data_IF_488201150315
#
_entry.id   IF_488201150315
#
_cell.length_a   1.000
_cell.length_b   1.000
_cell.length_c   1.000
_cell.angle_alpha   90.00
_cell.angle_beta   90.00
_cell.angle_gamma   90.00
#
_symmetry.space_group_name_H-M   'P 1'
#
loop_
_entity.id
_entity.type
_entity.pdbx_description
1 polymer ?
#
# COMPACT_ATOMS: atom_id res chain seq x y z
N UNK A 1 -5.82 -18.39 -5.82
CA UNK A 1 -6.75 -18.38 -4.11
C UNK A 1 -5.96 -19.36 -3.84
N UNK A 2 -5.62 -20.50 -4.32
CA UNK A 2 -5.06 -21.70 -3.07
C UNK A 2 -3.77 -21.31 -2.10
N UNK A 3 -3.41 -20.52 -3.50
CA UNK A 3 -1.51 -20.29 -2.76
C UNK A 3 -1.44 -18.82 -1.64
N UNK A 4 -2.35 -17.93 -1.63
CA UNK A 4 -2.27 -17.29 -1.08
C UNK A 4 -3.09 -17.45 0.18
N UNK A 5 -2.15 -17.47 1.47
CA UNK A 5 -2.52 -17.09 3.14
C UNK A 5 -3.57 -16.74 3.42
N UNK A 6 -4.88 -17.02 4.37
CA UNK A 6 -6.11 -16.16 4.24
C UNK A 6 -5.86 -15.98 5.97
N UNK A 7 -5.81 -14.96 6.05
CA UNK A 7 -6.12 -14.51 7.38
C UNK A 7 -7.17 -14.31 7.83
N UNK A 8 -7.59 -15.17 8.62
CA UNK A 8 -9.12 -15.36 9.24
C UNK A 8 -9.37 -14.75 10.87
N UNK A 9 -9.94 -13.75 11.58
CA UNK A 9 -10.75 -13.46 12.98
C UNK A 9 -12.11 -13.43 12.65
N UNK A 10 -12.00 -14.38 14.47
CA UNK A 10 -14.06 -14.40 14.17
C UNK A 10 -14.31 -13.36 15.42
N UNK A 11 -15.57 -13.27 16.13
CA UNK A 11 -15.96 -12.88 16.93
C UNK A 11 -15.30 -13.63 18.50
N UNK A 12 -15.24 -14.66 18.09
CA UNK A 12 -14.81 -15.61 19.33
C UNK A 12 -14.23 -16.60 18.88
N UNK A 13 -13.41 -17.41 19.34
CA UNK A 13 -12.61 -18.56 19.47
C UNK A 13 -13.88 -19.76 18.67
N UNK A 14 -14.66 -19.88 19.07
CA UNK A 14 -15.67 -21.14 18.12
C UNK A 14 -15.93 -20.75 16.41
N UNK A 15 -16.04 -19.28 16.66
CA UNK A 15 -16.74 -18.55 15.18
C UNK A 15 -15.29 -18.74 14.36
N UNK A 16 -14.28 -18.01 15.19
CA UNK A 16 -12.61 -18.30 14.67
C UNK A 16 -12.49 -19.56 14.03
N UNK A 17 -12.75 -20.78 14.84
CA UNK A 17 -12.43 -22.24 14.45
C UNK A 17 -13.14 -22.59 13.31
N UNK A 18 -14.22 -21.75 13.24
CA UNK A 18 -15.18 -22.78 12.06
C UNK A 18 -15.23 -21.76 10.45
N UNK A 19 -14.93 -20.68 10.90
CA UNK A 19 -14.55 -20.22 9.88
C UNK A 19 -12.93 -20.45 9.06
N UNK A 20 -11.87 -20.83 9.92
CA UNK A 20 -10.32 -21.56 10.00
C UNK A 20 -11.02 -23.13 8.62
N UNK A 21 -11.86 -23.55 9.57
CA UNK A 21 -11.94 -25.29 8.96
C UNK A 21 -12.94 -25.12 7.39
N UNK A 22 -13.55 -23.84 7.85
CA UNK A 22 -14.51 -23.57 6.31
C UNK A 22 -13.45 -23.13 4.92
N UNK A 23 -12.71 -22.01 5.29
CA UNK A 23 -11.61 -21.70 4.27
C UNK A 23 -10.42 -22.63 4.10
N UNK A 24 -10.40 -23.45 4.95
CA UNK A 24 -9.02 -24.72 4.89
C UNK A 24 -9.44 -25.80 3.81
N UNK A 25 -11.79 -25.55 3.13
CA UNK A 25 -10.98 -26.40 2.24
C UNK A 25 -11.09 -25.85 0.68
N UNK A 26 -10.52 -24.40 0.91
CA UNK A 26 -10.34 -23.91 -0.26
C UNK A 26 -9.14 -23.34 -0.38
N UNK A 27 -8.14 -22.59 0.52
CA UNK A 27 -6.66 -22.35 0.68
C UNK A 27 -6.42 -23.38 1.06
N UNK A 28 -4.75 -23.27 0.47
CA UNK A 28 -3.82 -24.36 0.90
C UNK A 28 -3.37 -23.87 2.59
N UNK A 29 -3.28 -22.54 3.04
CA UNK A 29 -2.64 -21.94 4.17
C UNK A 29 -3.73 -21.00 4.50
N UNK A 30 -4.73 -21.35 6.21
CA UNK A 30 -5.52 -20.58 6.35
C UNK A 30 -4.50 -20.18 7.69
N UNK A 31 -4.75 -18.64 8.29
CA UNK A 31 -3.41 -17.90 9.24
C UNK A 31 -4.66 -17.26 10.16
N UNK A 32 -5.19 -18.22 11.40
CA UNK A 32 -6.15 -17.73 12.14
C UNK A 32 -5.39 -16.44 12.97
N UNK A 33 -6.19 -15.68 13.47
CA UNK A 33 -5.99 -14.23 14.38
C UNK A 33 -6.87 -14.57 15.78
N UNK A 34 -6.34 -13.28 16.49
CA UNK A 34 -7.16 -13.51 17.77
C UNK A 34 -8.36 -12.62 18.14
N UNK A 35 -8.87 -12.01 17.17
CA UNK A 35 -10.31 -11.51 16.65
C UNK A 35 -10.53 -10.56 15.59
N UNK A 36 -11.67 -10.52 15.29
CA UNK A 36 -12.17 -9.97 14.12
C UNK A 36 -10.98 -8.76 13.96
N UNK A 37 -11.06 -7.72 14.74
CA UNK A 37 -10.16 -6.59 14.62
C UNK A 37 -8.86 -6.75 14.41
N UNK A 38 -8.33 -7.86 14.64
CA UNK A 38 -6.66 -8.20 14.48
C UNK A 38 -7.30 -8.57 12.94
N UNK A 39 -7.89 -9.25 12.43
CA UNK A 39 -7.97 -10.04 10.87
C UNK A 39 -8.19 -8.32 10.17
N UNK A 40 -8.93 -7.09 10.55
CA UNK A 40 -9.84 -5.54 9.71
C UNK A 40 -8.28 -5.10 9.89
N UNK A 41 -7.34 -5.13 10.77
CA UNK A 41 -6.35 -4.19 10.91
C UNK A 41 -5.10 -4.73 10.08
N UNK A 42 -5.34 -6.44 10.22
CA UNK A 42 -4.36 -6.57 9.20
C UNK A 42 -4.43 -6.75 8.01
N UNK A 43 -5.63 -6.19 7.38
CA UNK A 43 -6.40 -5.93 6.36
C UNK A 43 -5.75 -4.19 5.73
N UNK A 44 -6.00 -3.54 6.95
CA UNK A 44 -5.70 -2.44 6.68
C UNK A 44 -4.19 -1.78 6.54
N UNK A 45 -3.18 -2.69 7.52
CA UNK A 45 -1.84 -2.55 7.38
C UNK A 45 -1.01 -3.17 6.08
N UNK A 46 -1.57 -3.79 5.55
CA UNK A 46 -1.13 -4.23 4.09
C UNK A 46 -1.64 -2.91 3.28
N UNK A 47 -2.37 -2.28 3.38
CA UNK A 47 -2.35 -1.21 2.39
C UNK A 47 -2.27 -0.24 2.59
N UNK A 48 -2.17 0.26 3.77
CA UNK A 48 -1.40 1.27 4.39
C UNK A 48 0.23 1.45 3.90
N UNK A 49 0.92 0.00 4.18
CA UNK A 49 2.42 -0.15 4.35
C UNK A 49 2.65 0.21 2.66
N UNK A 50 1.76 -0.61 1.60
CA UNK A 50 1.45 -0.32 0.45
C UNK A 50 1.99 0.83 -0.26
N UNK A 51 0.89 1.88 0.12
CA UNK A 51 0.64 3.38 0.06
C UNK A 51 1.88 3.68 0.80
N UNK A 52 2.52 3.90 1.43
CA UNK A 52 3.81 5.03 2.00
C UNK A 52 4.96 4.46 0.63
N UNK A 53 4.95 3.08 0.41
CA UNK A 53 5.85 2.58 0.15
C UNK A 53 5.79 2.99 -1.28
N UNK A 54 4.83 3.11 -2.14
CA UNK A 54 4.35 3.24 -3.31
C UNK A 54 4.76 5.28 -3.28
N UNK A 55 4.08 5.72 -2.28
CA UNK A 55 4.94 7.41 -2.52
C UNK A 55 6.07 7.62 -2.27
N UNK A 56 6.59 6.71 -1.61
CA UNK A 56 7.95 7.07 -1.14
C UNK A 56 9.12 6.99 -2.21
N UNK A 57 8.13 5.47 -3.03
CA UNK A 57 9.33 5.21 -4.99
C UNK A 57 8.85 6.70 -5.08
N UNK A 58 7.93 6.85 -5.51
CA UNK A 58 7.34 8.09 -6.29
C UNK A 58 8.13 9.01 -5.93
N UNK A 59 8.48 10.07 -4.63
CA UNK A 59 9.22 10.91 -4.58
C UNK A 59 10.71 10.43 -5.19
N UNK A 60 11.52 9.88 -4.35
CA UNK A 60 12.58 8.72 -5.30
C UNK A 60 12.46 8.81 -6.56
N UNK A 61 11.23 8.89 -7.40
CA UNK A 61 11.49 8.58 -8.88
C UNK A 61 11.96 10.30 -8.95
N UNK A 62 11.75 11.35 -8.85
CA UNK A 62 11.27 12.39 -8.81
C UNK A 62 13.00 12.88 -8.77
N UNK A 63 13.12 12.55 -7.61
CA UNK A 63 14.74 12.70 -7.45
C UNK A 63 15.70 12.37 -8.68
N UNK A 64 15.58 10.72 -9.14
CA UNK A 64 16.23 10.32 -9.91
C UNK A 64 16.03 10.99 -11.22
N UNK A 65 15.08 11.32 -11.69
CA UNK A 65 14.38 12.19 -12.77
C UNK A 65 15.19 13.32 -12.65
N UNK A 66 15.31 14.18 -11.97
CA UNK A 66 16.21 15.59 -11.71
C UNK A 66 17.80 15.45 -11.86
N UNK A 67 18.29 14.34 -11.37
CA UNK A 67 19.72 13.59 -11.65
C UNK A 67 19.98 12.73 -12.87
N UNK A 68 19.24 12.61 -13.62
CA UNK A 68 19.47 11.61 -14.79
C UNK A 68 19.61 10.15 -14.61
N UNK A 69 18.90 9.69 -13.44
CA UNK A 69 19.61 8.49 -13.26
C UNK A 69 18.16 7.63 -13.22
N UNK A 70 17.78 6.22 -13.76
CA UNK A 70 17.27 5.51 -14.01
C UNK A 70 16.77 4.21 -12.47
N UNK A 71 15.41 5.13 -12.47
CA UNK A 71 14.55 4.55 -10.87
C UNK A 71 14.69 3.46 -11.39
N UNK A 72 14.33 2.56 -12.36
CA UNK A 72 13.82 1.40 -12.71
C UNK A 72 14.91 0.16 -12.21
N UNK A 73 15.78 0.96 -12.86
CA UNK A 73 17.87 0.11 -12.88
C UNK A 73 18.23 0.57 -11.42
N UNK A 74 17.48 1.42 -10.66
CA UNK A 74 17.85 1.45 -8.72
C UNK A 74 17.24 0.13 -8.26
N UNK A 75 15.71 0.42 -8.26
CA UNK A 75 15.43 -0.23 -7.66
C UNK A 75 15.41 -2.35 -8.28
N UNK A 76 15.72 -2.13 -9.25
CA UNK A 76 16.25 -3.68 -8.98
C UNK A 76 17.20 -4.09 -9.27
N UNK A 77 18.38 -3.08 -8.73
CA UNK A 77 19.74 -3.55 -8.04
C UNK A 77 19.54 -3.44 -6.68
N UNK A 78 18.55 -2.76 -5.74
CA UNK A 78 18.29 -2.59 -4.47
C UNK A 78 17.61 -3.71 -4.43
N UNK A 79 16.59 -4.92 -5.31
CA UNK A 79 15.87 -5.39 -5.14
C UNK A 79 17.18 -7.24 -4.73
N UNK A 80 18.12 -7.01 -5.17
CA UNK A 80 18.71 -7.95 -5.16
C UNK A 80 18.93 -8.76 -3.85
N UNK A 81 18.83 -7.69 -2.84
CA UNK A 81 19.06 -7.93 -1.63
C UNK A 81 17.91 -8.27 -0.71
N UNK A 82 18.25 -10.04 -0.20
CA UNK A 82 17.44 -11.03 0.32
C UNK A 82 16.68 -10.46 1.64
N UNK A 83 16.96 -9.03 2.29
CA UNK A 83 16.53 -8.10 3.58
C UNK A 83 16.39 -7.10 3.41
N UNK A 84 15.72 -6.29 3.85
CA UNK A 84 15.43 -5.07 4.48
C UNK A 84 15.00 -4.23 3.13
N UNK A 85 14.90 -4.70 1.71
CA UNK A 85 13.63 -4.60 0.87
C UNK A 85 12.93 -5.24 -0.10
N UNK A 86 11.56 -4.28 -0.09
CA UNK A 86 10.61 -4.69 -0.92
C UNK A 86 10.58 -3.99 -1.68
N UNK A 87 10.34 -4.40 -3.69
CA UNK A 87 10.21 -4.09 -4.21
C UNK A 87 8.97 -3.30 -4.77
N UNK A 88 8.69 -2.24 -4.83
CA UNK A 88 7.49 -0.81 -5.08
C UNK A 88 8.42 -0.10 -6.52
N UNK A 89 7.04 0.20 -7.15
CA UNK A 89 7.56 1.08 -8.70
C UNK A 89 7.02 1.94 -8.80
N UNK A 90 7.46 3.13 -9.18
CA UNK A 90 7.25 4.75 -9.41
C UNK A 90 5.46 4.38 -9.99
N UNK A 91 4.65 5.54 -9.79
CA UNK A 91 3.78 5.58 -11.01
C UNK A 91 3.35 7.20 -11.04
N UNK A 92 2.20 7.61 -11.90
CA UNK A 92 1.93 8.87 -11.77
C UNK A 92 0.81 9.29 -10.83
N UNK A 93 0.76 8.41 -9.49
CA UNK A 93 -0.27 8.40 -8.55
C UNK A 93 -0.51 7.22 -8.20
N UNK A 94 -1.63 7.30 -7.29
CA UNK A 94 -2.24 6.31 -6.69
C UNK A 94 -3.81 5.65 -7.69
N UNK A 95 -4.24 4.58 -7.93
CA UNK A 95 -5.78 4.21 -8.05
C UNK A 95 -6.10 2.80 -7.69
N UNK A 96 -7.44 2.64 -8.31
CA UNK A 96 -7.55 1.04 -7.75
C UNK A 96 -8.79 1.52 -6.23
N UNK A 97 -9.21 0.51 -5.58
CA UNK A 97 -10.29 0.43 -4.68
C UNK A 97 -10.12 0.25 -3.66
N UNK A 98 -8.53 -0.35 -3.57
CA UNK A 98 -7.90 -0.53 -2.04
C UNK A 98 -7.20 0.50 -1.57
N UNK A 99 -5.76 0.44 -2.36
CA UNK A 99 -4.98 1.64 -1.98
C UNK A 99 -5.43 3.60 -1.83
N UNK A 100 -6.86 3.63 -2.55
CA UNK A 100 -6.81 5.13 -2.42
C UNK A 100 -7.93 5.35 -1.00
N UNK A 101 -8.38 4.11 -0.20
CA UNK A 101 -9.39 4.24 0.66
C UNK A 101 -8.86 3.67 1.76
N UNK A 102 -8.42 2.28 1.75
CA UNK A 102 -8.01 1.80 2.60
C UNK A 102 -7.54 2.39 3.87
N UNK A 103 -6.50 2.97 3.33
CA UNK A 103 -5.55 4.22 4.82
C UNK A 103 -6.25 5.33 4.97
N UNK A 104 -7.28 5.55 4.61
CA UNK A 104 -8.07 6.65 4.94
C UNK A 104 -9.06 5.82 6.12
N UNK A 105 -9.26 4.72 6.64
CA UNK A 105 -10.00 3.77 7.11
C UNK A 105 -8.89 4.01 8.43
N UNK A 106 -7.67 3.83 8.30
CA UNK A 106 -6.62 4.06 9.67
C UNK A 106 -6.64 5.65 9.95
N UNK A 107 -6.93 6.64 9.27
CA UNK A 107 -6.44 7.87 9.21
C UNK A 107 -7.36 7.86 10.50
N UNK A 108 -8.29 7.95 9.79
CA UNK A 108 -10.16 8.04 10.76
C UNK A 108 -10.62 7.56 12.08
N UNK A 109 -10.43 5.77 11.81
CA UNK A 109 -11.04 5.17 13.01
C UNK A 109 -10.19 5.24 14.38
N UNK A 110 -9.62 6.24 14.70
CA UNK A 110 -8.91 6.56 15.73
C UNK A 110 -8.81 8.04 16.23
N UNK A 111 -9.48 8.47 17.19
CA UNK A 111 -9.96 9.49 17.49
C UNK A 111 -8.81 9.91 18.49
N UNK A 112 -7.79 11.45 17.91
CA UNK A 112 -6.75 11.58 18.81
C UNK A 112 -5.48 10.80 18.16
N UNK A 113 -5.52 9.79 17.34
CA UNK A 113 -4.19 9.25 16.79
C UNK A 113 -3.96 10.36 15.69
N UNK A 114 -2.59 10.31 15.47
CA UNK A 114 -2.24 11.11 14.47
C UNK A 114 -1.26 9.83 13.27
N UNK A 115 -1.63 10.47 12.14
CA UNK A 115 -0.47 9.61 11.12
C UNK A 115 -0.09 9.74 10.05
N UNK A 116 1.07 10.67 10.91
CA UNK A 116 1.66 12.15 10.09
C UNK A 116 2.48 11.36 8.83
N UNK A 117 3.31 10.16 8.60
CA UNK A 117 3.70 9.52 7.69
C UNK A 117 2.47 8.87 6.58
N UNK A 118 1.33 8.16 6.77
CA UNK A 118 0.17 7.72 6.17
C UNK A 118 -0.27 8.86 5.69
N UNK A 119 -0.41 10.45 6.14
CA UNK A 119 -1.04 11.12 6.33
C UNK A 119 -0.36 12.12 5.06
N UNK A 120 0.85 12.27 4.95
CA UNK A 120 1.98 12.81 4.00
C UNK A 120 1.79 12.06 2.81
N UNK A 121 1.74 10.78 3.08
CA UNK A 121 2.07 10.05 2.27
C UNK A 121 1.25 9.84 1.11
N UNK A 122 -0.52 9.64 1.31
CA UNK A 122 -1.78 9.56 0.81
C UNK A 122 -1.93 11.08 0.03
N UNK A 123 -1.26 12.36 1.09
CA UNK A 123 -1.69 13.70 0.37
C UNK A 123 -0.53 13.80 -0.99
N UNK A 124 0.61 13.21 -0.82
CA UNK A 124 1.48 13.48 -1.76
C UNK A 124 1.45 12.71 -3.27
N UNK A 125 0.95 11.51 -3.08
CA UNK A 125 0.27 10.30 -4.02
C UNK A 125 -1.00 11.28 -5.07
N UNK A 126 -1.85 11.99 -4.55
CA UNK A 126 -3.12 12.29 -4.38
C UNK A 126 -2.52 13.83 -5.21
N UNK A 127 -1.82 15.01 -4.96
CA UNK A 127 -1.14 15.54 -5.57
C UNK A 127 -0.81 15.08 -6.65
N UNK A 128 0.04 13.89 -7.06
CA UNK A 128 1.26 13.79 -7.58
C UNK A 128 0.52 13.75 -9.32
N UNK A 129 -0.96 13.27 -9.82
CA UNK A 129 -0.70 13.66 -10.87
C UNK A 129 -1.40 14.75 -11.73
N UNK A 130 -1.50 15.69 -11.00
CA UNK A 130 -1.80 16.81 -11.51
C UNK A 130 -0.59 17.68 -11.63
N UNK A 131 0.30 17.69 -10.66
CA UNK A 131 1.98 18.10 -10.41
C UNK A 131 2.10 17.90 -12.00
N UNK A 132 2.28 16.69 -12.11
CA UNK A 132 2.75 15.78 -13.46
C UNK A 132 2.36 16.48 -14.44
N UNK A 133 1.04 16.29 -14.67
CA UNK A 133 0.23 16.83 -15.90
C UNK A 133 1.25 18.42 -15.77
N UNK A 134 1.39 19.41 -15.25
CA UNK A 134 1.67 20.37 -15.53
C UNK A 134 2.96 20.73 -16.04
N UNK A 135 3.93 20.05 -15.47
CA UNK A 135 4.95 19.39 -15.72
C UNK A 135 5.27 19.34 -17.51
N UNK A 136 4.10 18.60 -18.43
CA UNK A 136 4.03 18.07 -19.18
C UNK A 136 2.92 18.87 -20.29
N UNK A 137 2.17 19.76 -19.56
CA UNK A 137 1.20 20.60 -20.70
C UNK A 137 2.23 22.16 -21.33
N UNK A 138 2.52 21.55 -22.58
CA UNK A 138 2.93 22.05 -23.62
C UNK A 138 3.00 23.38 -23.17
N UNK A 139 4.05 24.28 -22.48
CA UNK A 139 4.29 25.92 -23.07
C UNK A 139 3.90 26.18 -24.17
N UNK A 140 3.39 25.99 -25.23
CA UNK A 140 2.49 26.45 -26.35
C UNK A 140 1.38 27.05 -25.62
N UNK A 141 0.55 26.56 -24.87
CA UNK A 141 -0.36 26.75 -24.55
C UNK A 141 -0.87 27.91 -23.51
N UNK A 142 0.30 28.50 -23.12
CA UNK A 142 0.34 29.73 -22.16
C UNK A 142 0.71 31.02 -22.99
N UNK A 143 0.34 31.11 -24.14
CA UNK A 143 -0.06 32.41 -25.20
C UNK A 143 -1.04 32.96 -25.19
#
# INVERSE_FOLDING_TARGET
LYEIPKVVGGLNDASTNFATKFYETVFANVVPVKSAEHSEATKLLENSYRAVNISFINEFADFCSQSGLDTDHIVDAASTKPYGFSPFRSWIGVGGHCIPVDPHYLIESAPGSKWPILESAMTAMHARPGRLALEHVDPCTQK
#
